data_IF_905720456290
#
_entry.id   IF_905720456290
#
_cell.length_a   1.000
_cell.length_b   1.000
_cell.length_c   1.000
_cell.angle_alpha   90.00
_cell.angle_beta   90.00
_cell.angle_gamma   90.00
#
_symmetry.space_group_name_H-M   'P 1'
#
loop_
_entity.id
_entity.type
_entity.pdbx_description
1 polymer ?
#
# COMPACT_ATOMS: atom_id res chain seq x y z
N UNK A 1 -28.69 11.78 -19.49
CA UNK A 1 -28.65 10.38 -18.58
C UNK A 1 -27.74 9.03 -18.26
N UNK A 2 -26.67 9.43 -18.80
CA UNK A 2 -25.24 8.30 -19.04
C UNK A 2 -24.47 8.77 -18.36
N UNK A 3 -24.24 10.19 -18.47
CA UNK A 3 -23.20 11.04 -18.24
C UNK A 3 -23.14 10.63 -16.37
N UNK A 4 -24.14 10.36 -15.80
CA UNK A 4 -24.32 10.48 -14.49
C UNK A 4 -23.92 9.16 -13.71
N UNK A 5 -23.75 8.15 -14.19
CA UNK A 5 -23.62 6.88 -14.43
C UNK A 5 -22.09 6.40 -14.81
N UNK A 6 -21.65 7.09 -15.43
CA UNK A 6 -20.35 6.98 -15.82
C UNK A 6 -19.18 7.97 -14.85
N UNK A 7 -19.87 9.16 -14.66
CA UNK A 7 -19.09 9.71 -13.65
C UNK A 7 -19.45 8.90 -12.10
N UNK A 8 -20.17 7.88 -11.89
CA UNK A 8 -20.45 7.17 -10.77
C UNK A 8 -19.64 6.14 -10.67
N UNK A 9 -19.55 5.30 -12.15
CA UNK A 9 -18.61 4.16 -12.39
C UNK A 9 -17.03 4.51 -12.35
N UNK A 10 -16.42 5.66 -13.09
CA UNK A 10 -15.33 6.51 -13.08
C UNK A 10 -15.04 6.83 -11.49
N UNK A 11 -15.75 7.45 -10.80
CA UNK A 11 -15.59 8.00 -9.52
C UNK A 11 -15.48 6.37 -8.63
N UNK A 12 -16.13 5.58 -8.73
CA UNK A 12 -16.21 4.12 -8.49
C UNK A 12 -14.79 3.75 -8.43
N UNK A 13 -14.23 3.55 -9.80
CA UNK A 13 -12.74 3.24 -10.28
C UNK A 13 -11.65 4.01 -10.26
N UNK A 14 -12.27 5.79 -10.50
CA UNK A 14 -11.45 6.44 -9.89
C UNK A 14 -10.61 6.78 -8.28
N UNK A 15 -11.36 6.51 -7.54
CA UNK A 15 -11.55 6.11 -5.87
C UNK A 15 -10.44 4.90 -5.78
N UNK A 16 -10.77 4.23 -6.70
CA UNK A 16 -10.21 2.78 -6.47
C UNK A 16 -8.84 2.80 -6.84
N UNK A 17 -8.72 3.77 -7.75
CA UNK A 17 -7.12 4.11 -8.47
C UNK A 17 -6.58 4.96 -7.27
N UNK A 18 -7.54 5.94 -7.00
CA UNK A 18 -6.48 6.90 -6.56
C UNK A 18 -5.88 6.25 -5.13
N UNK A 19 -6.96 5.36 -4.40
CA UNK A 19 -7.04 4.60 -3.08
C UNK A 19 -5.29 4.06 -3.19
N UNK A 20 -5.17 2.92 -4.65
CA UNK A 20 -3.81 1.96 -4.83
C UNK A 20 -2.91 2.78 -4.91
N UNK A 21 -3.23 4.33 -5.54
CA UNK A 21 -1.92 5.19 -6.11
C UNK A 21 -1.27 5.49 -4.66
N UNK A 22 -2.38 6.56 -3.42
CA UNK A 22 -2.10 6.46 -2.23
C UNK A 22 -1.08 5.47 -1.60
N UNK A 23 -1.52 4.23 -1.62
CA UNK A 23 -0.59 3.19 -1.02
C UNK A 23 0.41 2.70 -1.57
N UNK A 24 0.30 2.82 -2.63
CA UNK A 24 1.52 2.62 -3.45
C UNK A 24 2.84 3.68 -3.30
N UNK A 25 1.88 4.99 -3.04
CA UNK A 25 2.96 6.00 -2.53
C UNK A 25 3.86 5.75 -0.98
N UNK A 26 2.64 5.41 -0.37
CA UNK A 26 2.88 4.98 1.08
C UNK A 26 4.24 4.19 1.08
N UNK A 27 4.12 3.14 0.36
CA UNK A 27 4.79 1.96 0.12
C UNK A 27 6.06 2.04 -0.16
N UNK A 28 5.73 3.06 -1.14
CA UNK A 28 7.77 3.53 -1.60
C UNK A 28 8.58 3.95 -0.61
N UNK A 29 7.45 5.16 -0.18
CA UNK A 29 7.70 6.40 1.04
C UNK A 29 7.90 5.45 2.39
N UNK A 30 7.44 4.11 2.72
CA UNK A 30 7.59 3.47 3.95
C UNK A 30 9.43 3.30 4.77
N UNK A 31 9.33 3.70 5.45
CA UNK A 31 10.86 3.40 6.00
C UNK A 31 10.42 3.55 7.44
N UNK A 32 11.52 2.98 8.30
CA UNK A 32 11.50 3.60 9.88
C UNK A 32 11.47 4.41 10.26
N UNK A 33 10.84 4.61 11.66
CA UNK A 33 10.58 5.96 12.39
C UNK A 33 11.79 5.67 13.76
N UNK A 34 12.00 7.20 13.55
CA UNK A 34 13.19 7.11 14.66
C UNK A 34 12.43 6.70 15.91
N UNK A 35 12.89 5.68 16.60
CA UNK A 35 12.63 5.19 17.52
C UNK A 35 11.30 4.03 18.11
N UNK A 36 10.75 3.77 16.44
CA UNK A 36 9.76 3.10 16.09
C UNK A 36 10.68 1.16 16.32
N UNK A 37 9.89 0.53 16.91
CA UNK A 37 10.19 -1.15 16.89
C UNK A 37 10.08 -1.76 15.89
N UNK A 38 11.12 -2.31 15.34
CA UNK A 38 10.65 -4.05 14.38
C UNK A 38 9.67 -4.30 13.91
N UNK A 39 8.83 -4.58 15.01
CA UNK A 39 7.46 -5.49 15.55
C UNK A 39 6.77 -3.96 14.62
N UNK A 40 6.50 -2.86 15.13
CA UNK A 40 5.64 -1.87 14.94
C UNK A 40 6.18 -1.62 13.72
N UNK A 41 6.98 -1.39 12.87
CA UNK A 41 7.36 -1.33 11.71
C UNK A 41 6.61 -2.40 10.88
N UNK A 42 6.97 -3.65 11.21
CA UNK A 42 6.29 -4.92 10.54
C UNK A 42 5.10 -5.00 10.52
N UNK A 43 4.06 -4.67 11.96
CA UNK A 43 2.76 -4.59 11.95
C UNK A 43 2.13 -3.18 10.51
N UNK A 44 2.94 -1.86 10.92
CA UNK A 44 2.53 -0.99 9.83
C UNK A 44 2.76 -1.77 8.46
N UNK A 45 3.62 -2.30 8.10
CA UNK A 45 3.81 -3.12 6.81
C UNK A 45 2.57 -3.88 6.06
N UNK A 46 2.63 -4.51 7.22
CA UNK A 46 1.53 -5.59 7.09
C UNK A 46 -0.05 -5.47 6.90
N UNK A 47 -0.22 -4.27 7.66
CA UNK A 47 -1.29 -3.63 7.60
C UNK A 47 -1.44 -3.00 6.06
N UNK A 48 -0.56 -2.65 5.72
CA UNK A 48 -0.61 -1.56 4.11
C UNK A 48 -0.76 -2.59 3.45
N UNK A 49 0.16 -3.74 3.13
CA UNK A 49 0.44 -4.95 2.40
C UNK A 49 -1.51 -5.48 2.48
N UNK A 50 -1.87 -5.77 3.33
CA UNK A 50 -3.61 -6.21 3.71
C UNK A 50 -4.58 -5.25 2.96
N UNK A 51 -4.03 -4.29 3.24
CA UNK A 51 -5.44 -2.72 2.10
C UNK A 51 -5.07 -2.85 0.54
N UNK A 52 -3.81 -3.29 0.16
CA UNK A 52 -3.58 -3.31 -0.88
C UNK A 52 -4.01 -4.55 -2.02
N UNK A 53 -4.03 -5.61 -1.03
CA UNK A 53 -4.46 -7.13 -0.81
C UNK A 53 -6.60 -6.90 -1.34
N UNK A 54 -6.73 -6.48 -0.47
CA UNK A 54 -8.44 -5.74 -0.24
C UNK A 54 -8.74 -4.84 -1.69
N UNK A 55 -7.75 -4.37 -2.31
CA UNK A 55 -8.00 -3.76 -3.79
C UNK A 55 -7.78 -4.67 -4.71
N UNK A 56 -7.03 -5.83 -4.61
CA UNK A 56 -6.12 -6.76 -5.70
C UNK A 56 -4.64 -6.64 -6.34
N UNK A 57 -4.47 -5.72 -5.18
CA UNK A 57 -2.64 -5.80 -5.42
C UNK A 57 -2.06 -7.15 -4.75
N UNK A 58 -1.73 -7.86 -4.97
CA UNK A 58 -1.52 -8.84 -4.41
C UNK A 58 0.39 -9.05 -4.60
N UNK A 59 1.09 -9.03 -3.29
CA UNK A 59 2.41 -9.21 -3.52
C UNK A 59 3.25 -10.36 -2.78
N UNK A 60 3.90 -10.97 -3.32
CA UNK A 60 4.80 -12.11 -3.52
C UNK A 60 5.07 -12.12 -2.02
N UNK A 61 5.33 -13.10 -0.98
CA UNK A 61 5.48 -12.99 0.44
C UNK A 61 7.31 -12.96 0.01
N UNK A 62 8.19 -13.54 -0.45
CA UNK A 62 9.67 -13.39 -0.70
C UNK A 62 9.69 -12.08 -1.31
N UNK A 63 9.14 -11.06 -1.94
CA UNK A 63 9.14 -9.64 -2.43
C UNK A 63 8.92 -8.74 -1.25
N UNK A 64 8.21 -9.07 -0.30
CA UNK A 64 7.93 -8.22 0.69
C UNK A 64 8.86 -8.25 1.78
N UNK A 65 9.27 -9.50 2.19
CA UNK A 65 10.43 -9.73 3.37
C UNK A 65 11.88 -8.83 2.37
N UNK A 66 12.03 -9.21 1.39
CA UNK A 66 13.23 -8.92 0.78
C UNK A 66 12.74 -7.03 0.60
N UNK A 67 12.07 -6.59 0.60
CA UNK A 67 11.55 -5.43 0.66
C UNK A 67 11.55 -4.46 2.48
N UNK A 68 11.35 -5.29 3.44
CA UNK A 68 11.76 -5.14 4.89
C UNK A 68 12.74 -5.54 4.94
N UNK A 69 13.98 -6.44 4.62
CA UNK A 69 15.72 -6.37 4.59
C UNK A 69 15.74 -5.08 4.39
N UNK A 70 15.74 -4.96 3.15
CA UNK A 70 16.65 -3.86 2.46
C UNK A 70 16.13 -2.36 3.09
N UNK A 71 14.93 -2.63 3.76
CA UNK A 71 14.50 -0.63 4.63
C UNK A 71 15.68 -1.10 5.94
N UNK A 72 15.70 -1.80 6.04
CA UNK A 72 16.47 -2.36 7.67
C UNK A 72 17.58 -2.23 7.12
N UNK A 73 18.27 -2.81 6.57
CA UNK A 73 19.52 -2.51 5.88
C UNK A 73 20.24 -1.98 5.35
N UNK A 74 19.35 -0.32 5.09
CA UNK A 74 19.42 1.07 4.28
C UNK A 74 19.84 2.03 5.51
N UNK A 75 19.69 1.67 6.60
CA UNK A 75 19.99 2.29 7.86
C UNK A 75 21.09 2.82 8.68
#
# INVERSE_FOLDING_TARGET
MWDALEIAHEGTAGVKQNRVNTLMTEYDLLRMKPGESIGEFQLRFTHLIDQLAALGKEYDQLVQVSKILNILNNE
#
